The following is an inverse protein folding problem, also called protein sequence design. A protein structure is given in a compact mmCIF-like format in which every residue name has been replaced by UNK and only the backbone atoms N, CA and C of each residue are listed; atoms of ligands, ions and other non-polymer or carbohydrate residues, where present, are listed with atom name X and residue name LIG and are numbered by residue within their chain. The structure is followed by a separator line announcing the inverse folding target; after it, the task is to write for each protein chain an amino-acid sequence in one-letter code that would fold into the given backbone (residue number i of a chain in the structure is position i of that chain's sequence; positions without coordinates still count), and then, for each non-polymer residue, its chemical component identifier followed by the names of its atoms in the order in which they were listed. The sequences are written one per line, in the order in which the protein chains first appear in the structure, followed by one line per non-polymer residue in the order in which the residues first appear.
data_IF_593106923422
#
_entry.id   IF_593106923422
#
_cell.length_a   1.000
_cell.length_b   1.000
_cell.length_c   1.000
_cell.angle_alpha   90.00
_cell.angle_beta   90.00
_cell.angle_gamma   90.00
#
_symmetry.space_group_name_H-M   'P 1'
#
loop_
_entity.id
_entity.type
_entity.pdbx_description
1 polymer ?
#
# COMPACT_ATOMS: atom_id res chain seq x y z
N UNK A 1 -22.34 19.52 52.96
CA UNK A 1 -21.32 19.03 52.30
C UNK A 1 -21.62 18.11 51.17
N UNK A 2 -21.73 18.21 50.04
CA UNK A 2 -22.26 17.43 49.17
C UNK A 2 -21.12 17.54 47.49
N UNK A 3 -20.67 18.93 47.57
CA UNK A 3 -20.17 19.70 46.70
C UNK A 3 -18.57 18.62 46.38
N UNK A 4 -17.87 18.42 47.31
CA UNK A 4 -16.59 17.74 47.07
C UNK A 4 -16.40 16.18 46.54
N UNK A 5 -17.65 15.40 46.57
CA UNK A 5 -17.76 14.00 46.04
C UNK A 5 -17.53 14.23 44.25
N UNK A 6 -19.05 14.91 44.14
CA UNK A 6 -19.31 15.59 42.76
C UNK A 6 -17.99 15.95 41.93
N UNK A 7 -17.39 17.09 42.38
CA UNK A 7 -15.73 17.81 41.67
C UNK A 7 -14.68 16.31 41.78
N UNK A 8 -14.83 15.27 42.79
CA UNK A 8 -13.48 14.32 42.57
C UNK A 8 -14.04 13.84 41.82
N UNK A 9 -15.53 13.12 41.58
CA UNK A 9 -16.03 12.23 40.64
C UNK A 9 -15.44 12.65 39.18
N UNK A 10 -15.84 13.95 38.27
CA UNK A 10 -16.14 14.65 37.88
C UNK A 10 -14.28 14.52 36.99
N UNK A 11 -13.52 15.41 38.08
CA UNK A 11 -12.04 15.46 37.99
C UNK A 11 -11.45 13.52 37.56
N UNK A 12 -11.87 12.72 37.95
CA UNK A 12 -11.36 11.05 38.29
C UNK A 12 -11.95 10.44 36.76
N UNK A 13 -13.29 11.33 36.39
CA UNK A 13 -13.76 10.83 34.63
C UNK A 13 -13.09 11.51 34.10
N UNK A 14 -13.29 12.55 34.16
CA UNK A 14 -12.30 13.37 33.40
C UNK A 14 -10.96 12.90 33.18
N UNK A 15 -9.96 12.42 33.88
CA UNK A 15 -8.77 11.86 33.66
C UNK A 15 -8.66 10.33 32.97
N UNK A 16 -9.71 9.78 33.42
CA UNK A 16 -10.10 8.22 32.37
C UNK A 16 -10.11 8.27 31.46
N UNK A 17 -10.82 9.72 30.82
CA UNK A 17 -11.11 9.74 29.38
C UNK A 17 -10.12 10.29 28.64
N UNK A 18 -9.22 11.30 29.49
CA UNK A 18 -7.79 11.24 28.70
C UNK A 18 -6.86 10.15 29.19
N UNK A 19 -6.92 9.56 29.55
CA UNK A 19 -6.02 8.08 29.38
C UNK A 19 -6.56 7.23 28.48
N UNK A 20 -8.22 7.03 28.13
CA UNK A 20 -8.80 6.47 26.80
C UNK A 20 -8.38 7.01 26.17
N UNK A 21 -8.17 8.52 25.54
CA UNK A 21 -8.34 9.36 24.25
C UNK A 21 -6.72 9.21 24.31
N UNK A 22 -5.91 9.21 25.32
CA UNK A 22 -4.00 9.01 24.95
C UNK A 22 -3.92 7.24 24.71
N UNK A 23 -4.27 6.71 25.18
CA UNK A 23 -4.27 5.11 25.11
C UNK A 23 -4.53 4.70 23.05
N UNK A 24 -5.66 4.99 22.75
CA UNK A 24 -6.43 5.13 21.27
C UNK A 24 -5.92 6.02 20.74
N UNK A 25 -5.20 6.91 20.78
CA UNK A 25 -4.40 8.13 20.20
C UNK A 25 -3.05 6.91 20.03
N UNK A 26 -2.28 6.25 21.34
CA UNK A 26 -1.38 5.96 20.90
C UNK A 26 -1.47 4.41 20.06
N UNK A 27 -2.27 4.23 20.36
CA UNK A 27 -2.94 2.31 20.11
C UNK A 27 -2.69 3.14 18.18
N UNK A 28 -3.39 4.36 17.63
CA UNK A 28 -3.82 4.44 16.18
C UNK A 28 -2.11 4.83 15.68
N UNK A 29 -1.00 5.08 16.57
CA UNK A 29 -0.05 5.87 15.99
C UNK A 29 0.58 4.67 15.84
N UNK A 30 0.32 3.11 16.22
CA UNK A 30 1.11 1.90 15.53
C UNK A 30 0.84 1.95 14.02
N UNK A 31 1.49 2.85 13.45
CA UNK A 31 1.65 3.65 11.98
C UNK A 31 2.50 2.29 11.39
N UNK A 32 2.25 1.74 10.28
CA UNK A 32 2.76 0.93 9.40
C UNK A 32 3.79 -0.17 10.05
N UNK A 33 2.98 -0.66 11.14
CA UNK A 33 4.09 -2.24 11.74
C UNK A 33 2.93 -3.54 10.84
N UNK A 34 3.33 -4.35 10.41
CA UNK A 34 2.96 -5.56 9.95
C UNK A 34 2.35 -5.80 11.23
N UNK A 35 1.47 -6.65 10.55
CA UNK A 35 0.90 -7.53 11.96
C UNK A 35 2.02 -8.74 12.35
N UNK A 36 2.03 -9.56 13.59
CA UNK A 36 3.58 -9.99 14.29
C UNK A 36 3.75 -11.82 13.64
N UNK A 37 2.81 -12.01 13.02
CA UNK A 37 2.44 -13.21 12.36
C UNK A 37 2.76 -13.19 11.18
N UNK A 38 2.37 -12.04 10.64
CA UNK A 38 2.85 -11.65 8.97
C UNK A 38 4.54 -11.21 8.72
N UNK A 39 5.28 -10.43 10.32
CA UNK A 39 6.51 -10.46 10.08
C UNK A 39 7.42 -11.22 10.56
N UNK A 40 7.01 -12.32 11.12
CA UNK A 40 7.70 -13.30 11.14
C UNK A 40 8.01 -14.19 10.04
N UNK A 41 6.80 -14.57 8.96
CA UNK A 41 7.28 -14.83 7.99
C UNK A 41 7.94 -14.24 6.60
N UNK A 42 7.84 -12.63 6.52
CA UNK A 42 8.65 -12.48 5.41
C UNK A 42 9.84 -12.17 5.50
N UNK A 43 10.79 -12.12 4.11
CA UNK A 43 12.28 -12.36 4.50
C UNK A 43 12.98 -11.24 3.25
N UNK A 44 11.89 -10.28 3.01
CA UNK A 44 12.19 -9.28 2.01
C UNK A 44 11.48 -7.47 2.49
N UNK A 45 12.06 -6.45 2.02
CA UNK A 45 11.86 -5.80 2.65
C UNK A 45 10.88 -5.30 2.04
N UNK A 46 9.67 -4.47 3.09
CA UNK A 46 8.47 -4.39 2.71
C UNK A 46 8.69 -2.70 2.40
N UNK A 47 8.29 -2.23 1.31
CA UNK A 47 7.73 -1.10 0.74
C UNK A 47 6.48 -0.49 1.28
N UNK A 48 6.85 0.96 1.50
CA UNK A 48 5.21 1.75 2.04
C UNK A 48 5.10 3.07 1.42
N UNK A 49 3.51 3.46 1.08
CA UNK A 49 3.87 4.53 0.41
C UNK A 49 3.84 6.51 1.99
N UNK A 50 3.85 7.22 1.80
CA UNK A 50 4.58 7.99 2.38
C UNK A 50 2.99 8.31 3.24
N UNK A 51 3.20 9.01 4.60
CA UNK A 51 1.77 9.71 5.41
C UNK A 51 1.04 9.67 4.95
N UNK A 52 0.71 10.36 4.27
CA UNK A 52 -0.13 11.09 2.96
C UNK A 52 -1.41 9.99 2.66
N UNK A 53 -0.75 8.48 2.87
CA UNK A 53 -1.24 7.38 2.53
C UNK A 53 -1.66 6.69 3.71
N UNK A 54 -3.25 6.48 4.05
CA UNK A 54 -3.55 5.65 5.11
C UNK A 54 -3.26 4.18 4.43
N UNK A 55 -2.72 3.40 5.22
CA UNK A 55 -2.60 2.41 5.04
C UNK A 55 -3.77 1.31 5.61
N UNK A 56 -4.72 0.28 5.27
CA UNK A 56 -5.77 -0.44 6.00
C UNK A 56 -5.20 -1.50 6.83
N UNK A 57 -4.68 -1.35 8.11
CA UNK A 57 -4.47 -2.63 8.67
C UNK A 57 -5.28 -4.10 8.63
N UNK A 58 -6.14 -3.56 8.63
CA UNK A 58 -6.70 -4.82 8.66
C UNK A 58 -7.21 -5.70 7.03
N UNK A 59 -6.50 -5.19 6.29
CA UNK A 59 -6.52 -5.86 4.66
C UNK A 59 -4.92 -6.27 4.60
N UNK A 60 -3.94 -6.40 5.42
CA UNK A 60 -2.78 -6.94 5.32
C UNK A 60 -2.74 -8.69 5.28
N UNK A 61 -2.44 -9.35 4.08
CA UNK A 61 -2.55 -10.54 3.94
C UNK A 61 -1.35 -11.08 3.41
N UNK A 62 -0.68 -12.36 3.92
CA UNK A 62 0.15 -12.86 3.58
C UNK A 62 -0.17 -14.14 3.14
N UNK A 63 0.15 -14.46 1.63
CA UNK A 63 0.25 -15.70 0.45
C UNK A 63 1.66 -16.45 0.95
N UNK A 64 2.22 -17.45 1.82
CA UNK A 64 2.69 -18.23 2.19
C UNK A 64 3.16 -18.72 0.70
N UNK A 65 2.63 -19.66 0.04
CA UNK A 65 2.55 -20.25 -1.33
C UNK A 65 3.37 -19.33 -2.55
N UNK A 66 3.26 -17.79 -2.41
CA UNK A 66 3.81 -16.95 -3.54
C UNK A 66 4.68 -15.90 -3.27
N UNK A 67 5.32 -16.32 -1.67
CA UNK A 67 5.89 -15.48 -1.09
C UNK A 67 5.46 -13.79 -1.11
N UNK A 68 3.25 -13.35 -0.57
CA UNK A 68 3.36 -12.37 -1.19
C UNK A 68 2.92 -11.91 -0.32
N UNK A 69 2.81 -10.61 0.25
CA UNK A 69 2.24 -9.51 0.92
C UNK A 69 1.38 -8.77 0.06
N UNK A 70 0.06 -8.87 0.28
CA UNK A 70 -0.85 -8.14 0.00
C UNK A 70 -1.16 -6.63 1.18
N UNK A 71 -1.99 -5.34 0.92
CA UNK A 71 -2.41 -4.54 1.54
C UNK A 71 -3.09 -3.71 0.82
N UNK A 72 -3.73 -2.84 1.27
CA UNK A 72 -4.74 -1.25 0.26
C UNK A 72 -4.05 -0.29 1.41
N UNK A 73 -3.75 0.42 0.46
CA UNK A 73 -3.61 1.87 1.25
C UNK A 73 -4.69 2.66 0.25
N UNK A 74 -4.75 3.55 0.64
CA UNK A 74 -5.99 4.90 0.71
C UNK A 74 -5.40 7.06 1.15
N UNK A 75 -5.87 7.44 -0.17
CA UNK A 75 -5.23 8.58 -0.09
C UNK A 75 -6.56 9.47 -1.40
N UNK A 76 -7.16 10.54 -0.09
CA UNK A 76 -8.19 11.48 -1.00
C UNK A 76 -9.06 10.84 -1.55
N UNK A 77 -9.70 9.60 -0.50
CA UNK A 77 -11.02 8.69 -1.50
C UNK A 77 -10.29 7.52 -2.34
N UNK A 78 -9.42 7.55 -3.10
CA UNK A 78 -8.68 6.78 -3.58
C UNK A 78 -7.99 5.47 -3.13
N UNK A 79 -8.49 4.16 -3.33
CA UNK A 79 -7.94 2.75 -3.25
C UNK A 79 -6.67 2.14 -3.67
N UNK A 80 -5.58 1.79 -3.42
CA UNK A 80 -4.52 0.95 -4.31
C UNK A 80 -4.46 -0.40 -3.34
N UNK A 81 -4.89 -1.41 -4.06
CA UNK A 81 -4.18 -3.11 -3.98
C UNK A 81 -2.76 -2.33 -3.91
N UNK A 82 -1.60 -2.96 -2.51
CA UNK A 82 -0.47 -3.20 -2.71
C UNK A 82 0.05 -4.47 -2.86
N UNK A 83 0.52 -5.37 -3.69
CA UNK A 83 1.47 -6.42 -3.44
C UNK A 83 2.54 -6.45 -3.78
N UNK A 84 3.61 -7.05 -2.88
CA UNK A 84 4.84 -7.25 -2.59
C UNK A 84 5.52 -8.63 -2.49
N UNK A 85 6.47 -8.94 -3.43
CA UNK A 85 7.21 -9.85 -3.35
C UNK A 85 8.47 -10.25 -3.64
N UNK A 86 9.40 -11.45 -3.06
CA UNK A 86 10.86 -10.96 -3.21
C UNK A 86 11.01 -11.08 -5.13
N UNK A 87 11.76 -10.08 -5.48
CA UNK A 87 12.76 -9.85 -7.01
C UNK A 87 13.23 -11.28 -7.19
N UNK A 88 12.28 -12.11 -8.10
CA UNK A 88 12.41 -13.01 -8.64
C UNK A 88 14.21 -12.90 -9.33
N UNK A 89 14.94 -14.21 -9.12
CA UNK A 89 16.16 -13.89 -9.65
C UNK A 89 16.25 -13.50 -11.46
N UNK A 90 17.15 -12.46 -11.86
CA UNK A 90 17.40 -12.47 -13.05
C UNK A 90 16.18 -11.29 -13.95
N UNK A 91 15.49 -11.12 -12.93
CA UNK A 91 14.47 -10.27 -12.76
C UNK A 91 14.85 -8.73 -13.95
N UNK A 92 14.03 -8.68 -15.09
CA UNK A 92 14.02 -7.71 -16.01
C UNK A 92 12.40 -6.73 -16.08
N UNK A 93 12.73 -5.64 -15.69
CA UNK A 93 11.21 -5.04 -15.59
C UNK A 93 10.88 -4.92 -16.72
N UNK A 94 11.47 -4.47 -18.27
CA UNK A 94 11.82 -4.20 -19.55
C UNK A 94 10.88 -5.52 -20.21
N UNK A 95 11.35 -6.64 -19.94
CA UNK A 95 10.82 -7.65 -20.75
C UNK A 95 9.65 -8.28 -20.06
N UNK A 96 9.55 -7.94 -18.64
CA UNK A 96 8.31 -8.93 -17.84
C UNK A 96 6.96 -8.15 -18.41
N UNK A 97 7.59 -6.53 -18.60
CA UNK A 97 6.15 -5.72 -18.80
C UNK A 97 5.75 -5.88 -20.11
N UNK A 98 6.93 -6.09 -21.12
CA UNK A 98 6.81 -6.64 -22.52
C UNK A 98 5.82 -7.71 -22.75
N UNK A 99 6.24 -8.69 -22.11
CA UNK A 99 5.64 -10.01 -21.98
C UNK A 99 4.12 -9.79 -21.42
N UNK A 100 3.82 -9.01 -20.07
CA UNK A 100 2.52 -9.08 -19.71
C UNK A 100 1.94 -8.14 -20.53
N UNK A 101 2.34 -6.97 -21.26
CA UNK A 101 1.43 -5.91 -22.25
C UNK A 101 0.94 -7.36 -23.54
N UNK A 102 1.35 -8.30 -24.15
CA UNK A 102 1.32 -8.94 -25.12
C UNK A 102 0.03 -9.84 -24.78
N UNK A 103 0.24 -9.85 -23.06
CA UNK A 103 -0.58 -10.86 -22.45
C UNK A 103 -1.78 -10.10 -22.01
N UNK A 104 -1.92 -9.42 -20.99
CA UNK A 104 -2.75 -8.94 -20.12
C UNK A 104 -3.46 -7.18 -20.51
N UNK A 105 -2.51 -6.72 -21.48
CA UNK A 105 -2.75 -5.50 -22.17
C UNK A 105 -3.23 -5.53 -23.23
N UNK A 106 -3.55 -6.68 -23.97
CA UNK A 106 -3.89 -6.99 -24.92
C UNK A 106 -3.14 -5.85 -26.06
N UNK A 107 -1.77 -5.88 -26.15
CA UNK A 107 -0.92 -5.59 -26.75
C UNK A 107 -0.34 -3.79 -26.53
N UNK A 108 -0.97 -3.51 -25.60
CA UNK A 108 -1.28 -1.89 -25.75
C UNK A 108 -0.06 -1.65 -24.44
N UNK A 109 0.49 -0.83 -25.19
CA UNK A 109 2.02 0.00 -24.34
C UNK A 109 1.76 0.11 -22.98
N UNK A 110 3.02 0.07 -22.59
CA UNK A 110 3.45 0.52 -20.94
C UNK A 110 3.99 2.05 -20.57
N UNK A 111 3.98 2.76 -19.79
CA UNK A 111 4.92 4.22 -19.61
C UNK A 111 6.07 3.62 -18.48
N UNK A 112 6.96 3.78 -18.85
CA UNK A 112 8.67 3.65 -17.88
C UNK A 112 8.84 5.58 -17.42
N UNK A 113 8.90 5.08 -15.73
CA UNK A 113 9.20 6.51 -15.36
C UNK A 113 10.36 6.24 -14.10
N UNK A 114 11.12 6.64 -14.20
CA UNK A 114 12.20 6.87 -12.69
C UNK A 114 11.67 7.47 -11.72
N UNK A 115 12.16 6.72 -10.97
CA UNK A 115 11.60 6.94 -9.38
C UNK A 115 12.84 6.88 -8.27
N UNK A 116 12.39 7.78 -7.09
CA UNK A 116 13.47 7.32 -5.99
C UNK A 116 13.89 6.13 -5.65
N UNK A 117 13.31 5.12 -5.98
CA UNK A 117 13.04 3.39 -5.38
C UNK A 117 13.64 2.74 -6.80
N UNK A 118 13.57 3.42 -7.57
CA UNK A 118 13.90 2.23 -8.92
C UNK A 118 13.03 2.99 -10.13
N UNK A 119 13.27 2.22 -11.17
CA UNK A 119 12.45 2.49 -12.36
C UNK A 119 11.07 1.91 -12.13
N UNK A 120 9.86 2.18 -12.57
CA UNK A 120 8.13 1.90 -12.56
C UNK A 120 7.89 1.65 -13.96
N UNK A 121 7.27 0.63 -14.31
CA UNK A 121 6.27 0.86 -15.24
C UNK A 121 4.91 0.74 -14.76
N UNK A 122 4.08 1.71 -15.94
CA UNK A 122 2.70 1.64 -15.19
C UNK A 122 2.02 1.30 -16.67
N UNK A 123 1.06 0.35 -16.44
CA UNK A 123 0.38 -0.52 -17.61
C UNK A 123 -1.14 -0.24 -17.23
N UNK A 124 -2.30 -0.83 -17.71
CA UNK A 124 -3.18 -0.60 -18.07
C UNK A 124 -4.04 -1.98 -18.41
N UNK A 125 -4.85 -2.39 -17.45
CA UNK A 125 -5.66 -4.05 -17.62
C UNK A 125 -6.80 -3.66 -18.58
N UNK A 126 -7.22 -4.52 -19.60
CA UNK A 126 -8.46 -4.45 -20.35
C UNK A 126 -9.50 -5.30 -19.94
N UNK A 127 -10.76 -5.15 -20.02
CA UNK A 127 -11.76 -6.32 -20.72
C UNK A 127 -11.67 -7.40 -22.04
N UNK A 128 -11.61 -8.75 -21.64
CA UNK A 128 -11.72 -9.32 -22.86
C UNK A 128 -12.74 -9.28 -23.60
N UNK A 129 -13.91 -8.89 -23.25
CA UNK A 129 -15.12 -8.88 -24.34
C UNK A 129 -15.60 -7.71 -24.57
N UNK A 130 -14.72 -6.24 -24.34
CA UNK A 130 -15.23 -5.03 -25.07
C UNK A 130 -13.90 -4.44 -25.41
N UNK A 131 -12.55 -4.88 -24.61
CA UNK A 131 -11.39 -3.38 -24.91
C UNK A 131 -11.44 -2.79 -24.12
N UNK A 132 -12.34 -2.92 -22.88
CA UNK A 132 -12.70 -1.27 -22.29
C UNK A 132 -11.54 -1.31 -20.62
N UNK A 133 -11.32 -0.27 -20.58
CA UNK A 133 -10.02 -0.67 -19.44
C UNK A 133 -10.85 -0.40 -18.23
N UNK A 134 -10.29 -1.61 -17.40
CA UNK A 134 -10.60 -2.39 -16.05
C UNK A 134 -9.95 -1.53 -15.13
N UNK A 135 -8.76 -1.25 -15.02
CA UNK A 135 -7.91 -0.78 -13.97
C UNK A 135 -6.33 -0.31 -14.68
N UNK A 136 -5.81 0.23 -13.92
CA UNK A 136 -4.16 0.78 -14.13
C UNK A 136 -3.60 0.42 -13.19
N UNK A 137 -2.41 -0.28 -13.23
CA UNK A 137 -1.16 -0.69 -12.22
C UNK A 137 0.21 0.20 -12.37
N UNK A 138 0.83 0.13 -11.35
CA UNK A 138 2.48 0.21 -11.31
C UNK A 138 3.26 -0.68 -10.94
N UNK A 139 3.99 -1.32 -11.74
CA UNK A 139 5.03 -2.56 -11.14
C UNK A 139 6.74 -1.35 -10.88
N UNK A 140 7.12 -1.45 -9.76
CA UNK A 140 8.16 -1.11 -9.17
C UNK A 140 9.18 -2.65 -8.90
N UNK A 141 10.27 -2.62 -9.24
CA UNK A 141 11.29 -2.93 -8.51
C UNK A 141 12.45 -2.35 -7.29
N UNK A 142 12.23 -2.84 -6.61
CA UNK A 142 13.29 -1.78 -5.72
C UNK A 142 13.61 -2.87 -4.41
N UNK A 143 15.19 -2.80 -4.56
CA UNK A 143 16.06 -3.33 -3.54
C UNK A 143 15.52 -4.99 -3.13
N UNK A 144 15.38 -5.68 -3.85
CA UNK A 144 15.11 -7.18 -3.94
C UNK A 144 13.54 -7.33 -3.82
N UNK A 145 12.84 -6.51 -3.93
CA UNK A 145 11.07 -6.20 -3.88
C UNK A 145 10.37 -5.55 -4.94
N UNK A 146 9.80 -6.96 -5.38
CA UNK A 146 8.89 -6.84 -6.72
C UNK A 146 7.33 -5.75 -5.61
N UNK A 147 7.05 -4.57 -6.41
CA UNK A 147 5.81 -4.17 -5.94
C UNK A 147 4.93 -4.27 -7.18
N UNK A 148 3.87 -4.43 -6.72
CA UNK A 148 2.87 -4.08 -7.88
C UNK A 148 1.66 -3.29 -7.10
N UNK A 149 1.41 -2.03 -7.94
CA UNK A 149 0.31 -1.28 -6.98
C UNK A 149 -0.86 -0.86 -8.14
N UNK A 150 -2.27 -1.63 -7.58
CA UNK A 150 -3.13 -1.44 -8.32
C UNK A 150 -4.59 -0.48 -8.56
N UNK A 151 -4.81 0.48 -8.91
CA UNK A 151 -6.01 1.17 -8.87
C UNK A 151 -7.45 -0.06 -8.27
N UNK A 152 -8.22 0.16 -7.70
CA UNK A 152 -9.69 -0.78 -7.17
C UNK A 152 -10.65 0.45 -7.26
N UNK A 153 -10.57 1.37 -7.49
CA UNK A 153 -12.10 1.87 -7.35
C UNK A 153 -12.05 2.68 -8.44
N UNK A 154 -10.46 3.19 -8.93
CA UNK A 154 -10.85 4.09 -10.50
C UNK A 154 -9.69 3.01 -11.60
N UNK A 155 -10.23 3.55 -12.51
CA UNK A 155 -10.11 3.24 -14.06
C UNK A 155 -8.28 3.60 -13.70
N UNK A 156 -8.00 4.86 -13.68
CA UNK A 156 -7.18 5.35 -14.11
C UNK A 156 -6.67 6.49 -12.98
N UNK A 157 -4.86 6.69 -13.16
CA UNK A 157 -4.62 8.16 -13.09
C UNK A 157 -3.64 8.96 -14.04
N UNK A 158 -3.34 10.32 -13.93
CA UNK A 158 -2.17 10.88 -15.12
C UNK A 158 -1.53 10.30 -14.36
N UNK A 159 -0.30 10.03 -15.59
CA UNK A 159 1.29 10.38 -15.10
C UNK A 159 1.91 11.08 -13.92
N UNK A 160 1.43 12.10 -13.71
CA UNK A 160 1.75 13.04 -12.46
C UNK A 160 1.47 12.47 -10.84
N UNK A 161 0.28 11.42 -11.28
CA UNK A 161 -0.40 11.38 -9.99
C UNK A 161 0.33 9.97 -9.47
N UNK A 162 0.46 8.77 -10.73
CA UNK A 162 1.56 7.95 -10.72
C UNK A 162 3.41 8.30 -10.17
N UNK A 163 3.23 8.83 -10.96
CA UNK A 163 4.79 9.52 -10.51
C UNK A 163 4.96 10.26 -8.75
N UNK A 164 3.98 11.10 -8.24
CA UNK A 164 3.77 11.84 -6.89
C UNK A 164 3.67 10.21 -5.88
N UNK A 165 2.21 9.54 -6.44
CA UNK A 165 2.51 8.14 -5.58
C UNK A 165 3.80 7.02 -5.14
N UNK A 166 4.60 7.08 -6.55
CA UNK A 166 5.50 6.26 -6.67
C UNK A 166 7.12 7.16 -6.16
N UNK A 167 7.11 8.15 -6.08
CA UNK A 167 7.88 8.99 -5.45
C UNK A 167 7.85 9.35 -4.00
N UNK A 168 6.33 8.96 -3.54
CA UNK A 168 6.59 8.71 -1.91
C UNK A 168 6.70 7.29 -1.55
N UNK A 169 7.03 6.74 -2.45
CA UNK A 169 7.18 4.97 -1.52
C UNK A 169 8.48 5.11 -0.65
N UNK A 170 8.64 4.15 0.57
CA UNK A 170 10.01 4.38 0.96
C UNK A 170 10.33 2.85 1.57
N UNK A 171 11.36 2.50 1.75
CA UNK A 171 11.11 1.07 2.33
C UNK A 171 11.13 1.25 4.03
N UNK A 172 10.39 -0.11 4.45
CA UNK A 172 10.15 -0.02 5.73
C UNK A 172 11.17 -1.17 6.24
N UNK A 173 11.14 -1.60 7.96
CA UNK A 173 11.92 -2.23 8.21
C UNK A 173 11.34 -3.44 8.72
#
# INVERSE_FOLDING_TARGET
MVANSRLKLFSFLLALLVVLLTGFWLMNRSGLALPSDIKANINFKVVYPAKDYRIDNNSFQYLNEADTLLYKASAAGRIISMSQQPTPDNFDLEKVVQGASQTLTQGKGYTLINTKLGQAAITSFYSDKDLSKISQSAILESNGTLVTAQLLNEQSWSQADWEKFLNSLRLGK
#
